data_IF_500497985225
#
_entry.id   IF_500497985225
#
_cell.length_a   1.000
_cell.length_b   1.000
_cell.length_c   1.000
_cell.angle_alpha   90.00
_cell.angle_beta   90.00
_cell.angle_gamma   90.00
#
_symmetry.space_group_name_H-M   'P 1'
#
loop_
_entity.id
_entity.type
_entity.pdbx_description
1 polymer ?
#
# COMPACT_ATOMS: atom_id res chain seq x y z
N UNK A 1 -34.31 0.60 -11.98
CA UNK A 1 -33.64 -0.02 -11.12
C UNK A 1 -32.83 1.14 -10.07
N UNK A 2 -33.72 1.24 -8.86
CA UNK A 2 -32.95 2.44 -7.67
C UNK A 2 -32.25 1.79 -7.46
N UNK A 3 -30.86 2.83 -6.90
CA UNK A 3 -29.60 2.59 -6.14
C UNK A 3 -29.45 2.69 -4.59
N UNK A 4 -31.12 3.47 -4.46
CA UNK A 4 -30.72 3.53 -3.12
C UNK A 4 -32.45 3.80 -2.86
N UNK A 5 -33.27 3.11 -1.97
CA UNK A 5 -34.28 3.06 -1.21
C UNK A 5 -34.55 3.68 -0.13
N UNK A 6 -35.37 4.53 0.13
CA UNK A 6 -35.99 5.05 1.67
C UNK A 6 -37.17 4.20 2.38
N UNK A 7 -36.94 3.30 3.08
CA UNK A 7 -37.76 2.34 3.65
C UNK A 7 -38.99 3.48 4.27
N UNK A 8 -38.27 4.18 5.29
CA UNK A 8 -39.17 4.87 5.80
C UNK A 8 -39.85 6.62 4.92
N UNK A 9 -40.03 6.36 3.27
CA UNK A 9 -39.65 8.10 2.80
C UNK A 9 -39.76 8.79 3.27
N UNK A 10 -38.76 8.59 4.50
CA UNK A 10 -38.20 10.11 5.01
C UNK A 10 -36.89 10.74 4.58
N UNK A 11 -36.91 11.94 3.48
CA UNK A 11 -36.03 12.80 2.86
C UNK A 11 -35.27 13.13 4.02
N UNK A 12 -35.45 13.54 5.27
CA UNK A 12 -34.87 14.06 6.35
C UNK A 12 -33.26 13.03 6.34
N UNK A 13 -33.41 12.05 6.29
CA UNK A 13 -32.19 10.86 6.91
C UNK A 13 -31.34 11.53 5.41
N UNK A 14 -31.74 11.72 4.15
CA UNK A 14 -30.67 11.83 2.57
C UNK A 14 -29.67 12.71 3.22
N UNK A 15 -29.22 13.57 3.69
CA UNK A 15 -27.72 14.39 4.36
C UNK A 15 -27.25 13.46 4.95
N UNK A 16 -27.39 12.77 5.83
CA UNK A 16 -26.82 11.81 6.94
C UNK A 16 -26.19 10.89 6.06
N UNK A 17 -27.30 10.54 4.81
CA UNK A 17 -26.94 9.25 3.96
C UNK A 17 -25.43 9.64 3.31
N UNK A 18 -25.47 10.93 2.52
CA UNK A 18 -24.91 11.76 1.90
C UNK A 18 -23.36 11.67 2.48
N UNK A 19 -23.62 12.24 3.88
CA UNK A 19 -22.31 12.32 5.19
C UNK A 19 -21.73 11.09 5.32
N UNK A 20 -22.50 9.84 5.43
CA UNK A 20 -21.52 9.03 5.03
C UNK A 20 -20.98 8.55 4.06
N UNK A 21 -21.72 8.25 3.05
CA UNK A 21 -21.18 7.84 1.75
C UNK A 21 -20.23 8.71 1.19
N UNK A 22 -19.91 10.46 1.70
CA UNK A 22 -18.37 10.78 0.94
C UNK A 22 -17.49 10.41 3.21
N UNK A 23 -17.69 10.13 3.70
CA UNK A 23 -17.05 9.41 4.67
C UNK A 23 -15.90 8.10 3.80
N UNK A 24 -16.95 7.43 3.39
CA UNK A 24 -16.44 6.38 3.08
C UNK A 24 -15.71 6.20 1.69
N UNK A 25 -16.11 7.16 1.12
CA UNK A 25 -15.70 7.29 -0.18
C UNK A 25 -14.01 7.96 -0.26
N UNK A 26 -13.85 8.64 0.80
CA UNK A 26 -12.61 9.93 1.07
C UNK A 26 -12.06 9.06 1.98
N UNK A 27 -12.27 7.99 2.70
CA UNK A 27 -11.15 7.07 3.87
C UNK A 27 -11.10 6.27 2.55
N UNK A 28 -11.53 5.53 1.91
CA UNK A 28 -10.77 4.74 1.15
C UNK A 28 -10.24 5.48 -0.38
N UNK A 29 -10.45 6.32 -0.57
CA UNK A 29 -8.73 7.24 -0.89
C UNK A 29 -7.66 7.37 -0.64
N UNK A 30 -8.12 7.83 0.79
CA UNK A 30 -6.44 7.94 1.58
C UNK A 30 -6.24 6.69 1.89
N UNK A 31 -6.76 6.09 1.89
CA UNK A 31 -5.67 4.31 2.34
C UNK A 31 -5.53 3.81 0.81
N UNK A 32 -6.31 3.86 -0.68
CA UNK A 32 -5.80 3.20 -1.43
C UNK A 32 -4.42 2.98 -2.00
N UNK A 33 -3.82 4.29 -1.60
CA UNK A 33 -2.32 4.43 -2.28
C UNK A 33 -1.61 3.13 -1.57
N UNK A 34 -1.88 3.00 -0.29
CA UNK A 34 -1.27 2.07 0.67
C UNK A 34 -1.05 0.32 -0.28
N UNK A 35 -2.37 -0.20 -0.18
CA UNK A 35 -3.02 -1.00 -1.33
C UNK A 35 -1.98 -1.32 -2.69
N UNK A 36 -1.92 -0.02 -3.42
CA UNK A 36 -1.63 0.18 -4.95
C UNK A 36 0.06 -0.53 -5.09
N UNK A 37 0.61 0.48 -3.49
CA UNK A 37 2.23 0.02 -3.76
C UNK A 37 2.33 -1.36 -3.97
N UNK A 38 1.92 -2.64 -3.07
CA UNK A 38 1.70 -3.77 -3.38
C UNK A 38 1.71 -4.01 -4.98
N UNK A 39 0.71 -3.64 -4.69
CA UNK A 39 0.13 -4.29 -6.61
C UNK A 39 1.44 -3.95 -7.06
N UNK A 40 1.76 -2.51 -7.63
CA UNK A 40 2.41 -2.26 -8.62
C UNK A 40 3.85 -2.73 -8.00
N UNK A 41 4.31 -2.42 -7.01
CA UNK A 41 6.17 -3.32 -6.91
C UNK A 41 6.12 -4.68 -7.48
N UNK A 42 4.83 -5.68 -6.92
CA UNK A 42 4.48 -7.07 -6.97
C UNK A 42 4.55 -7.58 -8.76
N UNK A 43 3.87 -6.72 -9.36
CA UNK A 43 3.57 -7.04 -10.62
C UNK A 43 4.98 -6.72 -11.46
N UNK A 44 5.54 -5.68 -11.37
CA UNK A 44 6.58 -5.03 -11.94
C UNK A 44 7.88 -6.34 -11.06
N UNK A 45 8.24 -6.40 -10.31
CA UNK A 45 9.28 -7.82 -9.71
C UNK A 45 8.79 -8.83 -10.12
N UNK A 46 7.67 -9.03 -10.53
CA UNK A 46 7.05 -10.40 -11.28
C UNK A 46 7.71 -10.39 -12.23
N UNK A 47 7.59 -9.33 -13.32
CA UNK A 47 7.80 -9.07 -14.97
C UNK A 47 9.38 -9.62 -14.96
N UNK A 48 10.21 -8.49 -14.13
CA UNK A 48 11.74 -8.08 -13.95
C UNK A 48 12.08 -9.78 -13.84
N UNK A 49 11.33 -10.61 -13.01
CA UNK A 49 11.94 -12.08 -12.78
C UNK A 49 12.01 -12.83 -14.13
N UNK A 50 10.24 -12.59 -14.46
CA UNK A 50 10.25 -14.00 -15.40
C UNK A 50 10.97 -13.18 -16.94
N UNK A 51 11.39 -11.97 -17.13
CA UNK A 51 12.46 -11.64 -18.12
C UNK A 51 14.10 -11.82 -18.00
N UNK A 52 14.23 -12.30 -16.61
CA UNK A 52 15.73 -12.21 -16.25
C UNK A 52 15.88 -13.66 -16.22
N UNK A 53 15.10 -14.35 -16.26
CA UNK A 53 14.99 -16.15 -17.02
C UNK A 53 15.39 -16.57 -18.39
N UNK A 54 15.37 -15.09 -19.41
CA UNK A 54 15.90 -14.89 -20.40
C UNK A 54 16.98 -14.34 -20.99
N UNK A 55 17.94 -13.91 -19.75
CA UNK A 55 19.40 -13.29 -20.25
C UNK A 55 20.00 -14.21 -19.46
N UNK A 56 19.73 -16.17 -18.75
CA UNK A 56 20.64 -16.61 -18.47
C UNK A 56 20.95 -16.69 -17.30
N UNK A 57 21.26 -18.15 -16.24
CA UNK A 57 21.47 -18.52 -15.53
C UNK A 57 21.67 -17.60 -13.92
N UNK A 58 23.05 -16.91 -14.52
CA UNK A 58 23.83 -15.49 -13.81
C UNK A 58 22.69 -14.55 -13.81
N UNK A 59 22.44 -14.24 -14.32
CA UNK A 59 21.63 -12.88 -14.10
C UNK A 59 19.96 -13.34 -13.43
N UNK A 60 19.54 -14.41 -13.79
CA UNK A 60 18.11 -14.72 -13.42
C UNK A 60 18.17 -14.41 -11.68
N UNK A 61 16.72 -13.00 -11.85
CA UNK A 61 16.52 -12.53 -10.32
C UNK A 61 15.36 -13.30 -9.87
N UNK A 62 15.73 -14.04 -8.47
CA UNK A 62 14.60 -14.84 -7.92
C UNK A 62 13.27 -13.81 -7.35
N UNK A 63 12.76 -14.13 -7.29
CA UNK A 63 11.49 -13.10 -6.55
C UNK A 63 12.21 -12.87 -4.89
N UNK A 64 11.95 -12.13 -4.15
CA UNK A 64 13.09 -11.60 -3.02
C UNK A 64 11.93 -12.30 -1.74
N UNK A 65 11.38 -12.50 -1.83
CA UNK A 65 9.67 -12.35 -0.84
C UNK A 65 9.30 -13.73 -0.56
N UNK A 66 8.96 -14.46 0.64
CA UNK A 66 8.39 -15.31 0.97
C UNK A 66 7.17 -14.93 1.32
N UNK A 67 6.01 -15.50 0.74
CA UNK A 67 4.91 -15.17 1.23
C UNK A 67 4.31 -14.84 2.69
N UNK A 68 4.95 -15.89 3.32
CA UNK A 68 4.87 -15.57 4.95
C UNK A 68 5.21 -14.67 5.56
N UNK A 69 6.55 -13.98 5.10
CA UNK A 69 6.73 -12.76 5.37
C UNK A 69 6.28 -11.41 5.30
N UNK A 70 5.72 -11.39 3.77
CA UNK A 70 4.75 -10.70 3.60
C UNK A 70 3.68 -10.15 3.91
N UNK A 71 3.13 -11.74 4.25
CA UNK A 71 1.99 -11.52 4.85
C UNK A 71 1.47 -10.65 6.83
N UNK A 72 3.39 -10.16 7.35
CA UNK A 72 3.44 -9.36 8.44
C UNK A 72 3.44 -8.72 8.27
N UNK A 73 4.24 -7.46 7.20
CA UNK A 73 3.88 -6.41 6.93
C UNK A 73 2.56 -6.00 6.39
N UNK A 74 1.83 -7.08 5.41
CA UNK A 74 0.49 -6.49 5.11
C UNK A 74 -0.65 -6.66 6.59
N UNK A 75 -0.66 -7.42 7.63
CA UNK A 75 -1.07 -7.59 8.62
C UNK A 75 -0.82 -6.24 9.59
N UNK A 76 0.14 -5.98 9.63
CA UNK A 76 0.61 -5.39 10.90
C UNK A 76 0.75 -4.11 10.62
N UNK A 77 1.50 -3.75 9.38
CA UNK A 77 1.36 -2.36 8.69
C UNK A 77 0.48 -1.61 8.13
N UNK A 78 0.65 -2.45 6.81
CA UNK A 78 -0.69 -1.90 5.77
C UNK A 78 -1.77 -2.50 5.93
N UNK A 79 -2.15 -3.47 7.12
CA UNK A 79 -3.84 -3.69 6.83
C UNK A 79 -4.39 -3.08 8.86
N UNK A 80 -3.87 -3.12 9.45
CA UNK A 80 -4.06 -2.36 11.23
C UNK A 80 -4.84 -1.09 10.90
N UNK A 81 -3.62 -0.42 10.84
CA UNK A 81 -3.70 1.19 10.53
C UNK A 81 -4.41 1.66 9.33
N UNK A 82 -4.77 1.32 8.25
CA UNK A 82 -5.93 1.53 7.54
C UNK A 82 -7.01 1.32 8.18
N UNK A 83 -7.48 0.09 8.43
CA UNK A 83 -8.84 -0.26 8.70
C UNK A 83 -8.87 0.42 9.75
N UNK A 84 -8.43 1.14 10.92
CA UNK A 84 -8.74 1.95 11.66
C UNK A 84 -9.07 3.34 11.44
N UNK A 85 -8.21 4.09 10.43
CA UNK A 85 -8.07 4.92 9.64
C UNK A 85 -9.38 5.37 8.89
N UNK A 86 -9.73 4.14 8.43
CA UNK A 86 -11.23 3.90 7.37
C UNK A 86 -12.43 4.20 8.49
N UNK A 87 -12.68 4.38 9.65
CA UNK A 87 -13.67 4.84 10.75
C UNK A 87 -13.51 6.42 10.60
N UNK A 88 -12.44 7.23 10.31
CA UNK A 88 -12.41 8.33 11.08
C UNK A 88 -12.98 9.16 10.29
N UNK A 89 -13.92 10.22 10.96
CA UNK A 89 -14.86 11.05 10.51
C UNK A 89 -14.09 12.19 9.47
N UNK A 90 -14.64 12.46 8.27
CA UNK A 90 -13.62 12.79 6.53
C UNK A 90 -15.51 13.73 6.00
N UNK A 91 -15.43 14.59 6.31
CA UNK A 91 -16.65 15.97 6.02
C UNK A 91 -16.01 16.09 4.44
N UNK A 92 -14.55 16.29 3.65
CA UNK A 92 -14.39 16.72 2.88
C UNK A 92 -15.25 16.83 1.34
N UNK A 93 -15.25 16.85 0.50
CA UNK A 93 -15.51 16.92 -0.95
C UNK A 93 -15.01 15.86 -1.53
N UNK A 94 -15.72 14.78 -2.31
CA UNK A 94 -15.26 13.85 -3.49
C UNK A 94 -14.31 14.04 -3.92
N UNK A 95 -13.20 14.11 -4.25
CA UNK A 95 -12.26 14.50 -5.58
C UNK A 95 -12.74 12.94 -6.76
N UNK A 96 -12.54 14.42 -7.77
CA UNK A 96 -13.01 13.42 -9.10
C UNK A 96 -11.82 12.81 -9.69
N UNK A 97 -11.74 11.19 -9.97
CA UNK A 97 -10.34 10.61 -10.60
C UNK A 97 -9.53 10.40 -9.20
N UNK A 98 -10.06 9.38 -8.33
CA UNK A 98 -9.23 9.27 -7.32
C UNK A 98 -8.57 8.03 -7.17
N UNK A 99 -8.66 7.32 -8.35
CA UNK A 99 -8.11 6.02 -8.32
C UNK A 99 -6.86 6.38 -9.27
N UNK A 100 -6.55 7.32 -10.16
CA UNK A 100 -5.45 8.10 -11.04
C UNK A 100 -4.52 8.82 -9.90
N UNK A 101 -4.88 9.50 -8.95
CA UNK A 101 -4.73 10.22 -7.77
C UNK A 101 -4.05 8.80 -6.67
N UNK A 102 -4.41 8.05 -6.55
CA UNK A 102 -3.75 6.92 -5.71
C UNK A 102 -3.29 6.28 -6.14
N UNK A 103 -3.00 5.42 -7.53
CA UNK A 103 -2.30 5.15 -7.96
C UNK A 103 -0.63 6.40 -8.29
N UNK A 104 -0.68 7.77 -8.72
CA UNK A 104 0.29 8.50 -8.80
C UNK A 104 0.74 8.97 -7.47
N UNK A 105 0.04 8.77 -6.06
CA UNK A 105 0.54 8.92 -4.52
C UNK A 105 1.36 7.12 -4.73
N UNK A 106 1.09 6.16 -5.26
CA UNK A 106 1.84 4.92 -4.82
C UNK A 106 3.21 4.63 -5.13
N UNK A 107 3.38 5.10 -6.85
CA UNK A 107 4.48 4.97 -7.19
C UNK A 107 5.61 5.58 -6.79
N UNK A 108 6.25 6.18 -6.28
CA UNK A 108 7.21 6.74 -5.49
C UNK A 108 7.72 5.90 -4.68
N UNK A 109 6.63 5.60 -4.02
CA UNK A 109 6.67 4.26 -2.98
C UNK A 109 7.04 2.69 -3.45
N UNK A 110 6.21 2.71 -4.35
CA UNK A 110 6.02 1.17 -5.44
C UNK A 110 7.51 1.11 -6.21
N UNK A 111 8.31 2.26 -6.94
CA UNK A 111 9.66 2.27 -7.53
C UNK A 111 10.85 2.03 -6.60
N UNK A 112 10.91 3.03 -5.49
CA UNK A 112 11.79 2.62 -4.01
C UNK A 112 11.59 1.30 -3.94
N UNK A 113 10.91 0.61 -3.35
CA UNK A 113 10.90 -1.11 -3.43
C UNK A 113 11.40 -1.63 -5.00
N UNK A 114 11.38 -1.46 -5.74
CA UNK A 114 11.34 -1.78 -7.18
C UNK A 114 12.73 -1.74 -7.29
N UNK A 115 13.54 -0.43 -6.72
CA UNK A 115 14.77 0.03 -6.98
C UNK A 115 15.69 -0.27 -5.89
N UNK A 116 15.21 -0.79 -4.26
CA UNK A 116 16.02 -0.81 -3.53
C UNK A 116 16.12 -2.74 -3.82
N UNK A 117 15.39 -2.98 -4.15
CA UNK A 117 15.33 -5.02 -4.31
C UNK A 117 16.45 -4.91 -5.24
N UNK A 118 16.10 -4.72 -6.27
CA UNK A 118 17.20 -4.54 -7.52
C UNK A 118 19.06 -4.50 -6.88
N UNK A 119 18.93 -3.15 -6.59
CA UNK A 119 20.16 -2.99 -5.84
C UNK A 119 21.00 -3.44 -5.06
N UNK A 120 19.80 -3.95 -4.04
CA UNK A 120 20.45 -4.95 -3.35
C UNK A 120 20.66 -6.86 -3.77
N UNK A 121 20.08 -6.75 -4.82
CA UNK A 121 20.61 -8.13 -5.60
C UNK A 121 22.06 -7.61 -6.22
N UNK A 122 21.90 -7.16 -6.95
CA UNK A 122 23.37 -6.41 -7.93
C UNK A 122 24.40 -6.22 -6.49
N UNK A 123 24.35 -5.34 -5.78
CA UNK A 123 25.43 -4.90 -5.13
C UNK A 123 25.45 -6.44 -3.93
N UNK A 124 24.72 -6.96 -3.35
CA UNK A 124 24.70 -7.76 -2.33
C UNK A 124 25.37 -9.45 -2.89
N UNK A 125 25.55 -9.68 -4.39
CA UNK A 125 25.94 -10.76 -5.79
C UNK A 125 27.41 -10.62 -5.25
N UNK A 126 27.80 -8.87 -5.87
CA UNK A 126 29.03 -8.58 -6.22
C UNK A 126 29.94 -8.83 -5.02
N UNK A 127 29.43 -8.69 -3.85
CA UNK A 127 29.91 -8.71 -2.10
C UNK A 127 30.11 -9.85 -1.57
N UNK A 128 29.26 -10.76 -2.39
CA UNK A 128 29.70 -12.25 -1.89
C UNK A 128 28.44 -12.51 -0.75
N UNK A 129 27.44 -11.79 -0.87
CA UNK A 129 26.14 -12.15 0.19
C UNK A 129 25.39 -13.45 -0.29
N UNK A 130 25.16 -14.18 0.71
CA UNK A 130 24.13 -15.42 0.36
C UNK A 130 22.56 -14.34 0.03
N UNK A 131 21.92 -15.56 -0.77
CA UNK A 131 20.44 -14.86 -1.11
C UNK A 131 19.54 -14.90 -0.04
N UNK A 132 19.66 -15.32 0.99
CA UNK A 132 18.99 -15.02 2.29
C UNK A 132 19.38 -13.87 3.06
N UNK A 133 20.52 -13.41 3.23
CA UNK A 133 20.67 -12.02 3.42
C UNK A 133 20.34 -10.71 2.43
N UNK A 134 20.67 -11.10 1.05
CA UNK A 134 19.89 -10.13 0.29
C UNK A 134 18.04 -9.85 0.81
N UNK A 135 17.33 -11.49 0.57
CA UNK A 135 16.29 -11.66 1.07
C UNK A 135 15.84 -11.16 2.39
N UNK A 136 16.57 -11.40 3.14
CA UNK A 136 16.01 -10.54 4.74
C UNK A 136 16.03 -8.67 4.53
N UNK A 137 17.03 -8.36 3.88
CA UNK A 137 17.72 -6.70 4.01
C UNK A 137 16.38 -6.21 3.18
N UNK A 138 16.11 -7.39 2.15
CA UNK A 138 15.27 -6.42 0.86
C UNK A 138 13.41 -6.66 1.84
N UNK A 139 13.30 -7.29 2.46
CA UNK A 139 12.35 -7.59 3.64
C UNK A 139 12.53 -6.31 4.75
N UNK A 140 12.99 -5.83 5.23
CA UNK A 140 13.30 -4.72 6.01
C UNK A 140 13.22 -3.88 5.95
N UNK A 141 13.48 -3.36 4.23
CA UNK A 141 13.33 -2.03 3.04
C UNK A 141 11.89 -2.31 3.00
N UNK A 142 11.77 -3.47 2.74
CA UNK A 142 9.90 -3.17 2.23
C UNK A 142 9.03 -3.29 3.18
N UNK A 143 9.18 -3.39 4.59
CA UNK A 143 8.38 -2.90 5.58
C UNK A 143 8.72 -1.51 6.46
N UNK A 144 9.92 -0.55 5.87
CA UNK A 144 10.45 -0.02 6.48
C UNK A 144 9.93 0.82 5.49
N UNK A 145 9.29 0.81 4.06
CA UNK A 145 8.88 1.82 3.06
C UNK A 145 7.11 1.79 3.04
N UNK A 146 6.43 0.57 3.32
CA UNK A 146 5.24 0.55 4.27
C UNK A 146 5.18 1.33 5.22
N UNK A 147 5.55 1.48 6.12
CA UNK A 147 5.99 2.12 7.71
C UNK A 147 5.78 3.46 7.02
N UNK A 148 6.55 3.87 6.21
CA UNK A 148 6.63 5.53 5.62
C UNK A 148 5.43 6.09 4.73
N UNK A 149 4.93 5.15 3.96
CA UNK A 149 3.69 4.83 3.30
C UNK A 149 2.39 5.37 4.36
N UNK A 150 2.26 4.60 5.36
CA UNK A 150 1.40 4.90 6.46
C UNK A 150 1.42 5.98 7.10
N UNK A 151 2.21 6.50 7.71
CA UNK A 151 2.55 7.73 8.00
C UNK A 151 2.34 8.42 7.43
N UNK A 152 2.64 8.69 6.39
CA UNK A 152 2.42 10.04 4.99
C UNK A 152 0.43 9.80 4.90
N UNK A 153 0.20 8.87 4.76
CA UNK A 153 -1.33 8.20 4.59
C UNK A 153 -1.78 8.56 6.15
N UNK A 154 -1.37 9.06 7.30
CA UNK A 154 -2.15 9.41 8.24
C UNK A 154 -1.41 10.81 8.84
N UNK A 155 -0.86 11.05 7.77
CA UNK A 155 -1.37 12.94 8.00
C UNK A 155 -2.07 13.63 7.82
N UNK A 156 -2.48 14.89 8.17
CA UNK A 156 -1.94 15.51 9.18
C UNK A 156 -2.24 14.41 10.66
N UNK A 157 -1.11 14.74 11.62
CA UNK A 157 -0.98 13.67 12.62
C UNK A 157 -2.14 14.20 14.06
N UNK A 158 -2.74 13.10 14.37
CA UNK A 158 -3.66 13.79 15.23
C UNK A 158 -2.93 12.42 16.68
N UNK A 159 -3.46 12.65 17.74
CA UNK A 159 -3.29 11.73 19.03
C UNK A 159 -3.73 10.11 18.33
N UNK A 160 -4.77 9.69 18.14
CA UNK A 160 -4.82 8.76 17.44
C UNK A 160 -4.29 8.08 16.65
N UNK A 161 -4.14 8.63 15.70
CA UNK A 161 -3.22 8.12 14.75
C UNK A 161 -1.85 7.97 15.19
N UNK A 162 -1.61 8.86 15.12
CA UNK A 162 0.22 8.41 16.81
C UNK A 162 0.04 7.36 17.22
N UNK A 163 -0.92 6.79 18.33
CA UNK A 163 -1.06 5.82 19.05
C UNK A 163 -0.72 4.49 17.70
N UNK A 164 -2.00 4.85 16.66
CA UNK A 164 -1.65 3.98 16.12
C UNK A 164 -0.94 3.30 14.44
N UNK A 165 -0.13 4.48 14.92
CA UNK A 165 1.01 3.99 14.30
C UNK A 165 2.36 3.50 14.76
N UNK A 166 2.07 3.81 16.58
CA UNK A 166 3.18 3.22 17.51
C UNK A 166 2.64 1.43 18.10
N UNK A 167 1.49 1.27 17.54
CA UNK A 167 0.92 -0.04 18.00
C UNK A 167 1.40 -1.17 16.85
#
# INVERSE_FOLDING_TARGET
>A
IANLVLLNSDFNDMPQILFEGRRVVNNITRIAPIFFIKTIYSFCLALICILSVGLGPETMLIFPFIPIQITLIDQFIEGFTPFFLSFEKNDKPIEKNFLKKSMLLALPSALMVIFSVIFLRIFGTNNGWTGQEISTLSYYLLGSISLLSVIRASLPLNWFRVALILV
#
